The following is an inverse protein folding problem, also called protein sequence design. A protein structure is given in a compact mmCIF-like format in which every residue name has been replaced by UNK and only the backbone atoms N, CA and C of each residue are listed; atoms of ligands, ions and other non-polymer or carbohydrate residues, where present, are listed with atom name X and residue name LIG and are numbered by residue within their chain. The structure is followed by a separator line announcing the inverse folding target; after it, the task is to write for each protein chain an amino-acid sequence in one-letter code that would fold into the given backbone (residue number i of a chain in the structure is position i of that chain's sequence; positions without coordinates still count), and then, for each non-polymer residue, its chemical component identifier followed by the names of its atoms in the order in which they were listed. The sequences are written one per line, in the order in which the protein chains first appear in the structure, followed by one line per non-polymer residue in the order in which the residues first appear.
data_IF_897920559627
#
_entry.id   IF_897920559627
#
_cell.length_a   1.000
_cell.length_b   1.000
_cell.length_c   1.000
_cell.angle_alpha   90.00
_cell.angle_beta   90.00
_cell.angle_gamma   90.00
#
_symmetry.space_group_name_H-M   'P 1'
#
loop_
_entity.id
_entity.type
_entity.pdbx_description
1 polymer ?
#
# COMPACT_ATOMS: atom_id res chain seq x y z
N UNK A 1 32.45 -11.09 10.31
CA UNK A 1 31.77 -10.01 8.78
C UNK A 1 30.62 -10.13 8.65
N UNK A 2 30.10 -9.59 9.49
CA UNK A 2 28.23 -9.93 10.13
C UNK A 2 28.04 -8.68 8.96
N UNK A 3 26.54 -8.70 8.46
CA UNK A 3 25.99 -7.59 7.65
C UNK A 3 24.69 -8.20 7.98
N UNK A 4 23.56 -7.69 8.70
CA UNK A 4 22.41 -8.60 8.90
C UNK A 4 20.88 -8.62 8.25
N UNK A 5 20.97 -10.00 7.97
CA UNK A 5 19.89 -10.23 7.03
C UNK A 5 18.49 -10.20 8.34
N UNK A 6 17.79 -8.83 8.39
CA UNK A 6 16.78 -8.47 8.93
C UNK A 6 15.85 -7.75 8.18
N UNK A 7 15.19 -8.00 6.87
CA UNK A 7 13.86 -7.35 6.57
C UNK A 7 12.85 -8.40 5.87
N UNK A 8 12.59 -9.46 6.50
CA UNK A 8 11.72 -10.79 6.13
C UNK A 8 10.92 -11.05 7.66
N UNK A 9 9.75 -10.26 7.64
CA UNK A 9 8.88 -11.18 8.43
C UNK A 9 7.35 -10.32 9.39
N UNK A 10 8.25 -8.94 9.23
CA UNK A 10 7.24 -7.56 10.45
C UNK A 10 6.62 -7.12 9.74
N UNK A 11 6.04 -7.10 8.26
CA UNK A 11 5.66 -6.56 7.68
C UNK A 11 3.61 -6.91 7.59
N UNK A 12 3.55 -8.32 8.14
CA UNK A 12 2.65 -8.89 7.74
C UNK A 12 1.20 -8.83 9.11
N UNK A 13 1.45 -7.81 9.89
CA UNK A 13 0.56 -8.21 11.40
C UNK A 13 0.33 -6.47 11.74
N UNK A 14 0.23 -5.68 11.42
CA UNK A 14 0.35 -4.42 11.00
C UNK A 14 -1.78 -3.73 10.24
N UNK A 15 -2.41 -4.26 10.93
CA UNK A 15 -3.60 -3.42 10.81
C UNK A 15 -3.81 -2.15 10.37
N UNK A 16 -2.73 -1.11 10.86
CA UNK A 16 -2.77 0.13 11.06
C UNK A 16 -2.46 0.79 9.42
N UNK A 17 -2.82 2.15 9.40
CA UNK A 17 -2.61 2.78 8.31
C UNK A 17 -0.74 2.52 8.45
N UNK A 18 0.32 3.54 7.38
CA UNK A 18 1.53 3.67 6.96
C UNK A 18 1.73 4.23 7.70
N UNK A 19 2.71 5.13 8.46
CA UNK A 19 3.10 6.47 9.50
C UNK A 19 3.65 6.96 8.16
N UNK A 20 3.90 7.23 7.15
CA UNK A 20 4.25 8.06 6.02
C UNK A 20 3.55 7.75 4.55
N UNK A 21 4.08 9.28 3.54
CA UNK A 21 3.56 8.51 2.18
C UNK A 21 5.27 7.98 1.88
N UNK A 22 6.35 8.17 2.43
CA UNK A 22 7.72 7.22 2.49
C UNK A 22 7.76 5.62 2.65
N UNK A 23 6.07 5.64 3.73
CA UNK A 23 6.32 4.36 4.01
C UNK A 23 5.64 3.57 2.67
N UNK A 24 4.90 4.05 2.60
CA UNK A 24 3.71 3.75 1.04
C UNK A 24 4.38 3.23 0.50
N UNK A 25 5.31 4.30 -0.25
CA UNK A 25 6.24 4.04 -1.44
C UNK A 25 7.21 2.88 -1.11
N UNK A 26 7.69 2.84 -0.20
CA UNK A 26 8.95 1.47 0.32
C UNK A 26 7.84 0.56 0.11
N UNK A 27 6.69 0.30 0.97
CA UNK A 27 6.22 -0.82 0.45
C UNK A 27 5.68 -0.90 -1.09
N UNK A 28 4.86 -0.52 -1.68
CA UNK A 28 5.09 -0.22 -3.13
C UNK A 28 5.85 -1.08 -4.13
N UNK A 29 6.75 0.00 -3.78
CA UNK A 29 8.31 -0.84 -4.44
C UNK A 29 8.68 -2.57 -4.00
N UNK A 30 8.18 -2.55 -3.23
CA UNK A 30 8.58 -4.17 -2.58
C UNK A 30 7.65 -4.85 -3.77
N UNK A 31 6.14 -4.64 -3.27
CA UNK A 31 5.14 -5.52 -3.89
C UNK A 31 5.65 -5.37 -5.55
N UNK A 32 6.58 -4.10 -6.19
CA UNK A 32 6.41 -4.39 -7.54
C UNK A 32 7.34 -4.87 -8.03
N UNK A 33 8.47 -5.24 -7.18
CA UNK A 33 9.83 -6.20 -7.52
C UNK A 33 9.16 -7.55 -7.39
N UNK A 34 8.09 -8.31 -7.10
CA UNK A 34 7.57 -9.67 -6.64
C UNK A 34 6.69 -9.78 -7.65
N UNK A 35 6.03 -8.67 -7.84
CA UNK A 35 4.60 -8.62 -8.94
C UNK A 35 4.64 -9.98 -10.01
N UNK A 36 5.84 -9.87 -10.50
CA UNK A 36 6.10 -10.60 -12.01
C UNK A 36 5.89 -12.29 -11.52
N UNK A 37 6.95 -12.35 -10.67
CA UNK A 37 6.80 -13.74 -10.27
C UNK A 37 5.49 -14.30 -9.72
N UNK A 38 4.83 -13.66 -8.14
CA UNK A 38 3.75 -13.98 -7.26
C UNK A 38 2.84 -13.67 -7.64
N UNK A 39 2.31 -12.67 -8.48
CA UNK A 39 1.20 -11.91 -9.05
C UNK A 39 -0.28 -13.08 -9.08
N UNK A 40 0.15 -14.37 -9.48
CA UNK A 40 -0.94 -15.15 -9.45
C UNK A 40 -0.93 -16.27 -8.12
N UNK A 41 -0.28 -16.07 -7.24
CA UNK A 41 -0.65 -16.51 -5.92
C UNK A 41 -1.37 -15.41 -4.92
N UNK A 42 -2.54 -16.50 -4.40
CA UNK A 42 -3.17 -15.70 -3.51
C UNK A 42 -2.78 -15.12 -2.90
N UNK A 43 -1.07 -15.44 -1.97
CA UNK A 43 -1.06 -15.07 -0.53
C UNK A 43 -0.66 -13.53 -1.41
N UNK A 44 0.13 -13.56 -2.32
CA UNK A 44 0.28 -11.93 -3.30
C UNK A 44 -1.01 -11.52 -3.24
N UNK A 45 -1.59 -11.84 -4.15
CA UNK A 45 -3.03 -10.62 -4.28
C UNK A 45 -3.46 -10.96 -2.79
N UNK A 46 -3.47 -11.36 -1.43
CA UNK A 46 -3.81 -10.96 0.19
C UNK A 46 -3.41 -9.76 0.23
N UNK A 47 -1.73 -9.96 0.10
CA UNK A 47 -0.82 -8.90 0.80
C UNK A 47 -1.26 -7.41 -0.57
N UNK A 48 -1.23 -7.93 -1.26
CA UNK A 48 -1.63 -6.31 -2.02
C UNK A 48 -2.98 -5.80 -1.48
N UNK A 49 -4.20 -6.35 -1.64
CA UNK A 49 -5.60 -6.32 -0.72
C UNK A 49 -5.23 -5.29 0.78
N UNK A 50 -4.30 -5.90 1.39
CA UNK A 50 -3.88 -5.30 2.69
C UNK A 50 -3.13 -4.02 2.25
N UNK A 51 -1.71 -4.60 1.66
CA UNK A 51 -1.43 -2.50 1.55
C UNK A 51 -2.45 -1.88 0.57
N UNK A 52 -3.57 -1.86 -0.11
CA UNK A 52 -4.55 -0.78 -0.55
C UNK A 52 -5.50 -0.81 0.43
N UNK A 53 -5.94 -1.39 1.74
CA UNK A 53 -6.70 -1.03 3.03
C UNK A 53 -6.38 -0.15 3.56
N UNK A 54 -4.77 -0.35 3.66
CA UNK A 54 -3.80 0.13 4.65
C UNK A 54 -3.49 1.80 4.07
N UNK A 55 -3.25 1.67 2.72
CA UNK A 55 -2.76 2.74 1.86
C UNK A 55 -3.60 3.85 2.06
N UNK A 56 -5.25 3.47 1.58
CA UNK A 56 -6.26 4.26 1.88
C UNK A 56 -6.53 5.15 3.31
N UNK A 57 -6.29 4.25 4.41
CA UNK A 57 -6.48 4.97 5.76
C UNK A 57 -4.77 5.84 5.98
N UNK A 58 -4.08 5.41 4.94
CA UNK A 58 -3.11 6.53 5.60
C UNK A 58 -2.99 8.08 5.07
N UNK A 59 -4.14 8.10 3.99
CA UNK A 59 -4.26 9.76 3.34
C UNK A 59 -4.29 10.50 4.53
N UNK A 60 -5.30 10.04 5.78
CA UNK A 60 -5.70 11.00 6.97
C UNK A 60 -4.12 11.74 7.27
N UNK A 61 -2.97 10.86 6.94
CA UNK A 61 -1.46 11.73 7.44
C UNK A 61 -1.01 12.47 6.33
N UNK A 62 -1.51 12.57 5.50
CA UNK A 62 -1.15 13.31 4.02
C UNK A 62 -1.52 14.55 3.49
N UNK A 63 -1.10 16.01 4.10
CA UNK A 63 -1.65 17.00 3.58
C UNK A 63 -1.21 17.86 2.47
N UNK A 64 0.18 17.05 1.91
CA UNK A 64 0.64 17.67 0.32
C UNK A 64 0.22 16.84 -0.43
N UNK A 65 -0.73 17.81 -1.36
CA UNK A 65 -1.75 17.45 -2.60
C UNK A 65 -0.52 16.24 -3.77
N UNK A 66 0.54 16.84 -3.98
CA UNK A 66 1.47 16.09 -4.41
C UNK A 66 1.31 14.68 -4.39
N UNK A 67 1.51 14.62 -3.08
CA UNK A 67 2.17 13.37 -2.14
C UNK A 67 0.95 12.32 -2.21
N UNK A 68 -0.10 13.11 -2.28
CA UNK A 68 -1.55 12.46 -1.94
C UNK A 68 -1.42 11.93 -3.79
N UNK A 69 -1.87 12.93 -4.58
CA UNK A 69 -1.51 12.28 -6.15
C UNK A 69 -1.01 10.80 -6.05
N UNK A 70 0.33 11.08 -5.93
CA UNK A 70 1.35 9.81 -5.78
C UNK A 70 0.73 9.16 -5.27
N UNK A 71 0.58 9.07 -3.76
CA UNK A 71 -0.03 7.62 -3.23
C UNK A 71 -1.27 7.12 -4.04
N UNK A 72 -2.28 8.08 -4.14
CA UNK A 72 -3.54 7.35 -4.84
C UNK A 72 -3.33 6.88 -6.45
N UNK A 73 -2.14 7.20 -7.31
CA UNK A 73 -1.65 6.74 -8.23
C UNK A 73 -1.45 5.53 -7.99
N UNK A 74 -0.41 5.11 -6.70
CA UNK A 74 -0.15 3.50 -6.51
C UNK A 74 -1.15 2.73 -5.81
N UNK A 75 -2.49 2.84 -5.46
CA UNK A 75 -3.26 2.55 -4.81
C UNK A 75 -4.41 2.16 -6.55
N UNK A 76 -4.33 2.76 -7.24
CA UNK A 76 -5.03 2.79 -8.19
C UNK A 76 -3.98 1.45 -9.11
N UNK A 77 -2.74 1.74 -9.06
CA UNK A 77 -1.86 0.93 -10.22
C UNK A 77 -2.32 -0.53 -9.73
N UNK A 78 -2.55 -0.77 -8.36
CA UNK A 78 -3.15 -2.38 -8.02
C UNK A 78 -4.56 -2.39 -7.80
N UNK A 79 -5.13 -1.74 -7.71
CA UNK A 79 -7.02 -2.18 -8.41
C UNK A 79 -6.64 -2.90 -9.85
N UNK A 80 -6.14 -1.60 -10.65
CA UNK A 80 -5.94 -2.21 -11.89
C UNK A 80 -4.93 -3.24 -12.57
N UNK A 81 -4.18 -3.54 -11.49
CA UNK A 81 -3.40 -5.14 -11.93
C UNK A 81 -4.72 -5.89 -11.07
N UNK A 82 -5.07 -5.85 -10.12
CA UNK A 82 -6.22 -7.08 -9.57
C UNK A 82 -7.20 -7.55 -10.30
N UNK A 83 -7.95 -6.74 -10.64
CA UNK A 83 -9.32 -6.35 -11.26
C UNK A 83 -9.21 -6.72 -12.62
N UNK A 84 -8.50 -7.97 -13.04
CA UNK A 84 -8.40 -8.47 -14.39
C UNK A 84 -9.91 -9.30 -14.93
N UNK A 85 -10.70 -9.92 -13.84
CA UNK A 85 -11.90 -10.46 -14.14
C UNK A 85 -12.90 -10.09 -14.13
N UNK A 86 -13.89 -10.09 -14.46
CA UNK A 86 -15.08 -9.48 -14.26
C UNK A 86 -15.97 -10.03 -13.01
N UNK A 87 -15.71 -10.89 -12.31
CA UNK A 87 -16.15 -11.69 -11.07
C UNK A 87 -15.17 -11.16 -9.83
N UNK A 88 -13.82 -10.13 -10.24
CA UNK A 88 -13.03 -9.54 -9.16
C UNK A 88 -13.98 -8.29 -8.43
N UNK A 89 -14.02 -8.81 -6.92
CA UNK A 89 -14.54 -7.60 -6.13
C UNK A 89 -13.97 -6.44 -5.93
N UNK A 90 -14.75 -5.48 -6.81
CA UNK A 90 -14.05 -3.63 -6.52
C UNK A 90 -13.68 -3.55 -5.23
N UNK A 91 -12.66 -2.67 -4.78
CA UNK A 91 -12.15 -2.47 -3.59
C UNK A 91 -12.22 -0.75 -4.17
N UNK A 92 -12.62 -0.37 -3.34
CA UNK A 92 -12.17 1.24 -2.81
C UNK A 92 -10.75 1.49 -3.01
N UNK A 93 -10.35 2.21 -3.56
CA UNK A 93 -8.73 2.32 -3.66
C UNK A 93 -8.70 3.68 -2.92
N UNK A 94 -9.43 4.52 -3.08
CA UNK A 94 -9.30 5.92 -2.57
C UNK A 94 -8.99 6.20 -1.23
N UNK A 95 -8.11 7.32 -1.04
CA UNK A 95 -7.42 7.74 0.10
C UNK A 95 -8.61 8.33 0.93
N UNK A 96 -8.77 7.85 1.90
CA UNK A 96 -9.13 8.68 3.46
C UNK A 96 -8.57 10.38 2.89
N UNK A 97 -9.61 11.38 3.24
CA UNK A 97 -9.61 12.97 3.48
C UNK A 97 -8.52 12.86 4.41
N UNK A 98 -7.50 13.89 4.22
CA UNK A 98 -6.88 14.60 5.07
C UNK A 98 -7.05 14.84 6.62
N UNK A 99 -6.35 14.29 7.61
CA UNK A 99 -8.11 14.83 8.90
C UNK A 99 -6.33 15.82 9.37
N UNK A 100 -6.47 16.89 9.98
CA UNK A 100 -4.97 18.18 10.38
C UNK A 100 -4.96 17.72 12.03
N UNK A 101 -6.40 16.99 12.97
CA UNK A 101 -6.38 16.93 13.85
C UNK A 101 -5.00 15.67 14.27
N UNK A 102 -4.93 14.83 13.06
CA UNK A 102 -3.83 13.85 13.23
C UNK A 102 -2.68 14.41 12.55
N UNK A 103 -2.36 15.45 11.94
CA UNK A 103 -0.84 15.79 11.33
C UNK A 103 0.00 15.99 12.57
N UNK A 104 0.68 15.65 12.70
CA UNK A 104 2.12 15.91 13.63
C UNK A 104 2.43 17.32 13.68
N UNK A 105 2.28 18.06 15.77
CA UNK A 105 2.89 19.31 15.25
C UNK A 105 3.63 20.04 15.23
#
# INVERSE_FOLDING_TARGET
MSQSTATSLDVAQNDGPYSSAAELRAVHGALLRRERLERASEAFRAEVLTFIRRGCETGKFIDDDNERRACQGMLDYWTTVLYRSADDEIIDSTLAPFDPTLAPE
#
